data_IF_218464952306
#
_entry.id   IF_218464952306
#
_cell.length_a   1.000
_cell.length_b   1.000
_cell.length_c   1.000
_cell.angle_alpha   90.00
_cell.angle_beta   90.00
_cell.angle_gamma   90.00
#
_symmetry.space_group_name_H-M   'P 1'
#
loop_
_entity.id
_entity.type
_entity.pdbx_description
1 polymer ?
#
# COMPACT_ATOMS: atom_id res chain seq x y z
N UNK A 1 12.67 59.10 37.52
CA UNK A 1 12.64 58.93 36.70
C UNK A 1 12.17 57.34 36.74
N UNK A 2 10.97 56.28 35.99
CA UNK A 2 11.07 55.07 36.01
C UNK A 2 11.04 54.52 34.92
N UNK A 3 12.03 53.57 34.79
CA UNK A 3 12.39 52.76 33.50
C UNK A 3 12.00 51.76 33.65
N UNK A 4 11.55 51.84 31.95
CA UNK A 4 10.56 50.95 31.92
C UNK A 4 11.36 49.84 31.09
N UNK A 5 11.29 48.29 31.80
CA UNK A 5 12.12 47.67 31.10
C UNK A 5 10.92 46.43 29.87
N UNK A 6 11.53 46.52 28.45
CA UNK A 6 10.53 45.71 27.85
C UNK A 6 11.03 44.45 27.79
N UNK A 7 10.70 43.31 28.39
CA UNK A 7 10.97 41.99 27.86
C UNK A 7 10.14 41.67 26.71
N UNK A 8 11.36 41.40 25.40
CA UNK A 8 10.79 40.97 24.31
C UNK A 8 10.60 39.39 24.28
N UNK A 9 9.69 38.61 24.41
CA UNK A 9 9.01 37.49 24.88
C UNK A 9 9.40 36.98 22.96
N UNK A 10 10.57 36.17 22.51
CA UNK A 10 11.07 35.36 21.07
C UNK A 10 10.23 34.36 21.21
N UNK A 11 9.03 34.30 20.39
CA UNK A 11 8.13 32.95 20.48
C UNK A 11 9.35 32.52 19.37
N UNK A 12 9.74 31.06 19.74
CA UNK A 12 9.97 29.97 19.04
C UNK A 12 9.11 29.64 18.16
N UNK A 13 8.44 29.72 16.93
CA UNK A 13 7.99 28.57 15.50
C UNK A 13 8.58 27.57 16.01
N UNK A 14 8.46 26.36 16.37
CA UNK A 14 9.07 25.50 15.59
C UNK A 14 8.32 24.96 15.02
N UNK A 15 8.68 24.39 13.21
CA UNK A 15 7.74 23.92 11.92
C UNK A 15 7.34 22.65 12.58
N UNK A 16 6.11 22.73 12.96
CA UNK A 16 5.41 21.12 12.98
C UNK A 16 5.84 20.49 11.34
N UNK A 17 6.90 19.93 10.98
CA UNK A 17 7.11 18.76 10.07
C UNK A 17 5.39 18.13 9.76
N UNK A 18 5.03 18.08 9.24
CA UNK A 18 4.01 17.12 8.85
C UNK A 18 4.33 15.78 8.51
N UNK A 19 4.27 14.55 9.41
CA UNK A 19 4.85 12.68 8.76
C UNK A 19 5.08 13.25 7.59
N UNK A 20 6.41 12.95 6.67
CA UNK A 20 6.46 12.65 5.82
C UNK A 20 5.34 11.13 5.82
N UNK A 21 4.53 10.64 4.66
CA UNK A 21 4.10 9.63 4.68
C UNK A 21 5.26 8.55 4.57
N UNK A 22 5.34 7.71 5.74
CA UNK A 22 6.44 6.59 6.43
C UNK A 22 5.63 5.19 5.27
N UNK A 23 6.42 4.82 4.33
CA UNK A 23 6.26 3.69 4.02
C UNK A 23 6.47 2.69 5.32
N UNK A 24 5.71 1.35 5.01
CA UNK A 24 5.71 0.27 5.65
C UNK A 24 7.02 -0.33 4.90
N UNK A 25 8.03 -0.19 5.62
CA UNK A 25 9.14 -0.98 5.19
C UNK A 25 9.52 -2.32 4.89
N UNK A 26 8.82 -3.01 6.40
CA UNK A 26 8.55 -4.43 6.49
C UNK A 26 7.78 -5.01 5.53
N UNK A 27 7.51 -4.71 4.66
CA UNK A 27 7.01 -5.35 3.37
C UNK A 27 7.92 -5.68 2.80
N UNK A 28 8.87 -4.93 2.73
CA UNK A 28 9.76 -5.29 1.42
C UNK A 28 10.42 -6.83 1.61
N UNK A 29 10.50 -7.31 0.26
CA UNK A 29 10.70 -8.64 0.00
C UNK A 29 9.35 -9.51 -0.99
N UNK A 30 9.34 -11.17 -0.68
CA UNK A 30 8.50 -11.86 -1.43
C UNK A 30 8.25 -12.54 -0.12
N UNK A 31 6.74 -12.45 -1.05
CA UNK A 31 5.18 -13.07 -0.09
C UNK A 31 4.99 -14.30 -1.15
N UNK A 32 4.86 -15.33 -0.60
CA UNK A 32 3.97 -16.30 -1.14
C UNK A 32 2.25 -16.89 -0.70
N UNK A 33 1.48 -16.91 -1.41
CA UNK A 33 0.11 -16.99 -1.10
C UNK A 33 0.00 -18.16 0.01
N UNK A 34 -0.60 -18.28 0.90
CA UNK A 34 -1.02 -19.32 1.38
C UNK A 34 -2.58 -19.52 1.54
N UNK A 35 -3.42 -20.68 -0.10
CA UNK A 35 -4.02 -20.38 -0.67
C UNK A 35 -5.39 -21.78 0.60
N UNK A 36 -4.86 -21.96 1.58
CA UNK A 36 -5.39 -22.83 2.56
C UNK A 36 -5.84 -21.81 3.61
N UNK A 37 -5.65 -20.44 3.88
CA UNK A 37 -5.41 -19.52 4.78
C UNK A 37 -6.92 -18.27 3.59
N UNK A 38 -6.44 -18.57 2.52
CA UNK A 38 -7.34 -17.41 1.77
C UNK A 38 -9.31 -18.07 1.87
N UNK A 39 -9.45 -16.69 1.69
CA UNK A 39 -11.38 -16.50 1.20
C UNK A 39 -11.45 -15.97 -0.11
N UNK A 40 -12.16 -16.58 -0.73
CA UNK A 40 -13.05 -16.58 -2.05
C UNK A 40 -11.97 -16.96 -3.41
N UNK A 41 -11.88 -16.24 -4.38
CA UNK A 41 -11.79 -16.53 -5.92
C UNK A 41 -10.02 -16.52 -5.68
N UNK A 42 -9.50 -17.66 -5.83
CA UNK A 42 -7.71 -17.38 -5.62
C UNK A 42 -7.28 -18.20 -6.72
N UNK A 43 -6.41 -17.37 -7.32
CA UNK A 43 -5.39 -18.59 -8.01
C UNK A 43 -4.39 -19.64 -6.95
N UNK A 44 -3.77 -20.69 -8.01
CA UNK A 44 -3.23 -21.58 -7.28
C UNK A 44 -1.96 -21.47 -7.04
N UNK A 45 -1.18 -20.19 -7.49
CA UNK A 45 -0.35 -19.88 -7.17
C UNK A 45 -0.24 -18.34 -7.11
N UNK A 46 0.35 -17.56 -6.10
CA UNK A 46 0.59 -16.06 -5.99
C UNK A 46 1.58 -15.68 -5.59
N UNK A 47 2.50 -14.80 -6.19
CA UNK A 47 4.02 -14.40 -5.50
C UNK A 47 3.95 -12.90 -5.32
N UNK A 48 4.47 -12.15 -4.60
CA UNK A 48 3.97 -10.90 -4.24
C UNK A 48 5.88 -10.29 -3.84
N UNK A 49 5.95 -9.58 -5.00
CA UNK A 49 7.55 -8.83 -4.53
C UNK A 49 7.39 -7.26 -4.29
N UNK A 50 7.78 -6.82 -2.90
CA UNK A 50 7.57 -5.00 -2.70
C UNK A 50 9.55 -4.96 -2.41
N UNK A 51 9.30 -3.86 -3.90
CA UNK A 51 10.76 -2.93 -3.51
C UNK A 51 10.58 -1.77 -3.09
N UNK A 52 10.34 -1.64 -2.11
CA UNK A 52 10.29 -0.50 -1.30
C UNK A 52 11.73 0.79 -0.81
N UNK A 53 11.77 1.74 -1.75
CA UNK A 53 12.89 2.81 -1.21
C UNK A 53 12.22 3.94 -0.60
N UNK A 54 12.93 4.55 -0.33
CA UNK A 54 11.87 6.26 0.74
C UNK A 54 11.82 6.70 -0.54
N UNK A 55 9.99 6.93 -0.31
CA UNK A 55 8.93 7.38 -1.73
C UNK A 55 8.69 7.13 -2.48
N UNK A 56 9.30 5.69 -3.02
CA UNK A 56 8.76 5.04 -3.52
C UNK A 56 8.37 3.12 -3.41
N UNK A 57 7.84 2.69 -3.83
CA UNK A 57 7.30 1.31 -4.09
C UNK A 57 7.23 0.79 -5.53
N UNK A 58 7.85 -0.06 -5.98
CA UNK A 58 7.75 -1.41 -6.75
C UNK A 58 6.87 -2.72 -6.31
N UNK A 59 6.41 -2.68 -6.86
CA UNK A 59 4.85 -3.93 -7.11
C UNK A 59 5.50 -4.89 -8.22
N UNK A 60 5.73 -6.00 -7.92
CA UNK A 60 5.15 -7.65 -9.06
C UNK A 60 4.64 -8.27 -8.25
N UNK A 61 3.24 -8.75 -9.00
CA UNK A 61 2.47 -9.92 -8.94
C UNK A 61 2.73 -10.93 -9.70
N UNK A 62 3.10 -11.87 -9.23
CA UNK A 62 2.65 -13.01 -10.39
C UNK A 62 1.87 -14.26 -10.15
N UNK A 63 0.87 -15.07 -10.64
CA UNK A 63 -0.07 -15.86 -10.39
C UNK A 63 -0.32 -17.32 -11.92
N UNK A 64 -0.63 -18.01 -11.10
CA UNK A 64 -1.08 -19.05 -11.79
C UNK A 64 -2.28 -19.50 -11.41
N UNK A 65 -3.38 -19.62 -12.41
CA UNK A 65 -4.80 -19.92 -12.15
C UNK A 65 -4.62 -21.76 -12.25
N UNK A 66 -5.95 -22.30 -11.90
CA UNK A 66 -6.26 -23.82 -11.92
C UNK A 66 -6.45 -23.90 -13.62
N UNK A 67 -6.38 -23.16 -14.72
CA UNK A 67 -6.15 -24.02 -16.18
C UNK A 67 -4.67 -23.72 -16.58
N UNK A 68 -3.57 -23.12 -15.86
CA UNK A 68 -2.52 -23.09 -15.97
C UNK A 68 -1.86 -21.72 -16.12
N UNK A 69 -3.18 -21.06 -16.23
CA UNK A 69 -2.39 -19.73 -17.48
C UNK A 69 -2.11 -18.33 -16.39
N UNK A 70 -1.17 -18.16 -16.93
CA UNK A 70 -0.15 -16.93 -15.90
C UNK A 70 -0.41 -15.45 -16.04
N UNK A 71 -0.91 -14.36 -14.54
CA UNK A 71 -0.76 -13.63 -14.53
C UNK A 71 0.47 -12.63 -14.35
N UNK A 72 0.68 -11.37 -14.73
CA UNK A 72 1.57 -10.80 -14.15
C UNK A 72 1.25 -9.24 -13.92
N UNK A 73 1.23 -8.48 -12.72
CA UNK A 73 1.03 -7.45 -12.77
C UNK A 73 2.27 -6.55 -11.76
N UNK A 74 2.79 -5.36 -12.38
CA UNK A 74 3.69 -4.54 -11.96
C UNK A 74 3.42 -3.28 -12.38
N UNK A 75 3.36 -2.56 -11.18
CA UNK A 75 3.46 -1.22 -11.13
C UNK A 75 4.35 -0.41 -10.26
N UNK A 76 4.96 0.57 -9.94
CA UNK A 76 5.83 1.73 -9.53
C UNK A 76 4.88 2.99 -9.43
N UNK A 77 5.06 3.19 -7.92
CA UNK A 77 4.21 4.02 -7.69
C UNK A 77 4.75 4.63 -6.15
N UNK A 78 4.46 6.16 -6.51
CA UNK A 78 4.78 6.92 -5.14
C UNK A 78 3.94 7.03 -4.08
N UNK A 79 4.86 6.69 -2.80
CA UNK A 79 3.99 7.08 -1.28
C UNK A 79 3.32 8.17 -0.85
N UNK A 80 2.85 8.69 -1.95
CA UNK A 80 2.20 10.16 -1.59
C UNK A 80 0.41 10.20 -1.99
N UNK A 81 -0.16 9.25 -2.00
CA UNK A 81 -1.00 9.41 -1.46
C UNK A 81 -2.20 9.61 -3.16
N UNK A 82 -1.69 9.99 -4.00
CA UNK A 82 -1.83 10.35 -5.77
C UNK A 82 -2.21 9.34 -6.24
N UNK A 83 -2.71 9.30 -7.10
CA UNK A 83 -3.01 8.88 -8.47
C UNK A 83 -1.69 8.86 -9.47
N UNK A 84 -1.62 7.86 -9.68
CA UNK A 84 0.07 7.37 -10.63
C UNK A 84 -0.31 6.42 -11.74
N UNK A 85 0.10 6.50 -13.19
CA UNK A 85 -0.41 5.89 -13.72
C UNK A 85 0.42 4.65 -13.70
N UNK A 86 -0.55 3.51 -13.85
CA UNK A 86 0.02 2.10 -14.13
C UNK A 86 0.51 2.00 -15.71
N UNK A 87 0.81 0.55 -15.71
CA UNK A 87 1.04 0.29 -16.92
C UNK A 87 0.14 -0.45 -18.20
N UNK A 88 -1.24 -0.30 -17.79
CA UNK A 88 -2.57 -0.31 -18.01
C UNK A 88 -2.66 1.03 -18.78
N UNK A 89 -3.08 1.48 -19.83
CA UNK A 89 -3.39 2.53 -20.31
C UNK A 89 -4.92 3.20 -19.60
N UNK A 90 -4.69 4.69 -19.45
CA UNK A 90 -6.26 4.79 -18.72
C UNK A 90 -6.25 4.38 -17.66
N UNK A 91 -5.37 3.66 -16.64
CA UNK A 91 -5.32 3.19 -15.40
C UNK A 91 -4.48 4.23 -14.40
N UNK A 92 -4.96 4.53 -13.68
CA UNK A 92 -3.98 4.71 -12.34
C UNK A 92 -4.04 4.18 -10.92
N UNK A 93 -3.16 4.15 -10.25
CA UNK A 93 -3.30 3.54 -8.64
C UNK A 93 -2.76 4.53 -7.69
N UNK A 94 -2.93 4.62 -6.67
CA UNK A 94 -2.71 5.51 -5.17
C UNK A 94 -2.37 4.36 -4.29
N UNK A 95 -1.59 4.78 -3.49
CA UNK A 95 -1.05 4.22 -2.14
C UNK A 95 -1.09 5.17 -1.35
N UNK A 96 -1.57 4.70 -0.11
CA UNK A 96 -1.08 5.01 0.90
C UNK A 96 -1.43 4.29 2.67
N UNK A 97 -0.65 5.19 3.38
CA UNK A 97 -0.63 4.66 4.72
C UNK A 97 -1.90 4.79 5.78
N UNK A 98 -2.68 3.82 6.05
CA UNK A 98 -3.74 4.31 7.00
C UNK A 98 -3.28 3.63 8.81
N UNK A 99 -2.38 3.11 9.05
CA UNK A 99 -1.86 2.87 10.33
C UNK A 99 -0.41 2.16 10.44
N UNK A 100 -0.14 1.93 11.32
CA UNK A 100 1.44 1.45 11.25
C UNK A 100 2.04 0.32 10.86
N UNK A 101 1.26 -0.64 10.05
CA UNK A 101 1.33 -1.92 9.53
C UNK A 101 0.34 -1.70 8.45
N UNK A 102 -0.59 -0.90 8.30
CA UNK A 102 -1.69 -0.95 7.17
C UNK A 102 -1.61 0.06 5.82
N UNK A 103 -1.70 -0.66 4.68
CA UNK A 103 -1.74 0.58 3.67
C UNK A 103 -3.10 0.00 2.88
N UNK A 104 -3.30 1.25 1.87
CA UNK A 104 -4.84 1.09 1.41
C UNK A 104 -4.26 1.65 0.06
N UNK A 105 -4.45 0.95 -1.16
CA UNK A 105 -3.93 1.23 -2.14
C UNK A 105 -5.42 0.85 -3.08
N UNK A 106 -5.87 2.20 -4.38
CA UNK A 106 -6.89 2.48 -4.83
C UNK A 106 -6.77 2.07 -6.52
N UNK A 107 -7.28 1.34 -7.29
CA UNK A 107 -7.07 1.43 -8.52
C UNK A 107 -8.23 2.28 -9.13
N UNK A 108 -8.12 2.62 -10.23
CA UNK A 108 -8.94 3.31 -11.01
C UNK A 108 -8.78 3.32 -12.39
N UNK A 109 -10.11 3.31 -13.40
CA UNK A 109 -9.24 3.50 -14.83
C UNK A 109 -10.51 4.48 -15.20
N UNK A 110 -10.28 5.39 -15.90
CA UNK A 110 -10.95 6.20 -16.56
C UNK A 110 -11.85 7.23 -15.26
N UNK A 111 -11.28 7.48 -14.06
CA UNK A 111 -11.61 8.57 -13.27
C UNK A 111 -12.52 7.58 -12.75
N UNK A 112 -12.85 6.74 -12.69
CA UNK A 112 -13.53 5.45 -11.64
C UNK A 112 -12.98 4.64 -11.06
N UNK A 113 -13.08 4.25 -9.45
CA UNK A 113 -12.69 3.23 -8.88
C UNK A 113 -13.52 1.92 -9.11
N UNK A 114 -11.89 0.92 -9.72
CA UNK A 114 -12.06 -0.22 -9.84
C UNK A 114 -11.92 -1.42 -9.61
N UNK A 115 -11.12 -1.02 -8.02
CA UNK A 115 -11.07 -2.16 -7.24
C UNK A 115 -10.14 -1.12 -5.98
N UNK A 116 -10.51 -1.80 -5.00
CA UNK A 116 -9.37 -1.28 -3.83
C UNK A 116 -8.82 -2.33 -2.74
N UNK A 117 -7.63 -2.12 -2.53
CA UNK A 117 -7.11 -3.60 -1.34
C UNK A 117 -6.47 -2.36 -0.29
N UNK A 118 -6.66 -3.49 0.98
CA UNK A 118 -6.91 -2.81 1.84
C UNK A 118 -5.18 -4.33 2.65
N UNK A 119 -3.97 -4.22 2.47
CA UNK A 119 -2.73 -5.17 3.15
C UNK A 119 -2.32 -4.40 4.70
N UNK A 120 -2.35 -5.46 5.25
CA UNK A 120 -1.88 -5.53 7.14
C UNK A 120 -0.86 -6.39 6.94
N UNK A 121 0.29 -5.93 7.76
CA UNK A 121 0.85 -6.86 8.42
C UNK A 121 0.67 -7.51 9.76
N UNK A 122 0.80 -8.79 9.76
CA UNK A 122 0.59 -9.07 11.16
C UNK A 122 1.65 -10.08 11.60
N UNK A 123 1.58 -10.83 12.28
CA UNK A 123 2.80 -12.40 12.88
C UNK A 123 3.79 -11.77 13.03
N UNK A 124 4.63 -10.35 13.52
CA UNK A 124 6.29 -10.05 13.70
C UNK A 124 6.41 -9.97 12.24
N UNK A 125 5.91 -9.31 11.20
CA UNK A 125 5.93 -9.04 10.14
C UNK A 125 6.37 -10.22 8.81
N UNK A 126 5.48 -11.49 9.17
CA UNK A 126 5.82 -12.86 8.66
C UNK A 126 4.36 -13.18 7.73
N UNK A 127 3.45 -12.81 8.11
CA UNK A 127 1.97 -12.76 7.44
C UNK A 127 1.70 -11.35 6.93
N UNK A 128 1.29 -10.87 5.75
CA UNK A 128 0.80 -10.00 4.86
C UNK A 128 -0.46 -10.49 4.34
N UNK A 129 -2.00 -10.08 5.08
CA UNK A 129 -3.45 -9.97 4.41
C UNK A 129 -3.82 -9.32 4.16
N UNK A 130 -4.28 -9.41 2.25
CA UNK A 130 -4.95 -8.45 1.66
C UNK A 130 -6.23 -8.51 1.39
N UNK A 131 -7.01 -7.29 1.66
CA UNK A 131 -8.43 -7.76 1.29
C UNK A 131 -8.75 -6.91 0.06
N UNK A 132 -9.07 -7.58 -0.55
CA UNK A 132 -9.73 -7.00 -2.09
C UNK A 132 -11.40 -7.04 -2.18
N UNK A 133 -11.45 -5.71 -2.87
CA UNK A 133 -12.97 -4.74 -3.01
C UNK A 133 -12.75 -4.44 -4.08
N UNK A 134 -14.38 -4.45 -4.57
CA UNK A 134 -14.76 -4.29 -6.19
C UNK A 134 -14.85 -2.27 -6.19
N UNK A 135 -15.23 -1.86 -7.15
CA UNK A 135 -15.49 -0.44 -7.14
C UNK A 135 -16.93 -0.02 -6.00
N UNK A 136 -17.72 -1.07 -6.28
CA UNK A 136 -18.65 -0.17 -4.87
C UNK A 136 -18.58 -0.75 -3.83
N UNK A 137 -17.60 -1.48 -3.46
CA UNK A 137 -16.75 -1.54 -2.25
C UNK A 137 -16.90 -2.97 -2.03
N UNK A 138 -17.59 -3.81 -2.14
CA UNK A 138 -17.89 -5.11 -1.81
C UNK A 138 -16.52 -6.17 -1.55
N UNK A 139 -16.45 -7.18 -0.73
CA UNK A 139 -15.06 -8.02 -0.60
C UNK A 139 -15.59 -8.82 -1.93
N UNK A 140 -14.05 -8.85 -2.61
CA UNK A 140 -13.92 -9.99 -3.69
C UNK A 140 -13.38 -10.68 -2.90
N UNK A 141 -12.30 -10.73 -2.27
CA UNK A 141 -11.42 -11.98 -1.80
C UNK A 141 -10.47 -11.51 -0.23
N UNK A 142 -10.15 -12.71 0.24
CA UNK A 142 -9.12 -12.31 1.11
C UNK A 142 -7.99 -12.92 1.10
N UNK A 143 -6.83 -12.94 1.01
CA UNK A 143 -5.72 -13.30 0.62
C UNK A 143 -4.42 -13.25 2.45
N UNK A 144 -4.13 -14.17 2.11
CA UNK A 144 -3.26 -14.66 2.87
C UNK A 144 -1.72 -15.01 2.58
N UNK A 145 -0.80 -14.30 2.59
CA UNK A 145 0.47 -14.47 2.30
C UNK A 145 1.69 -14.60 3.45
N UNK A 146 2.66 -15.32 2.91
CA UNK A 146 3.74 -15.64 4.30
C UNK A 146 4.96 -15.26 3.42
N UNK A 147 6.00 -14.59 4.41
CA UNK A 147 7.08 -14.06 3.88
C UNK A 147 8.12 -15.31 3.51
N UNK A 148 9.38 -15.02 2.64
CA UNK A 148 10.12 -15.87 2.00
C UNK A 148 11.52 -15.60 2.69
#
# INVERSE_FOLDING_TARGET
>A
MKTVSHVLALVLLVPCAAPAHAQIMEMNGSWELNAAKSLGPSPVQETLVFEITPGLQRYTMTSVDAEGGRGLNEWEIRYDGKDHPTRTPGATASVRRLGEKTEFVVNMREGRITSTYTRVLVDDDRTLISIGRDGEGEVLWVRVFEKQ
#
